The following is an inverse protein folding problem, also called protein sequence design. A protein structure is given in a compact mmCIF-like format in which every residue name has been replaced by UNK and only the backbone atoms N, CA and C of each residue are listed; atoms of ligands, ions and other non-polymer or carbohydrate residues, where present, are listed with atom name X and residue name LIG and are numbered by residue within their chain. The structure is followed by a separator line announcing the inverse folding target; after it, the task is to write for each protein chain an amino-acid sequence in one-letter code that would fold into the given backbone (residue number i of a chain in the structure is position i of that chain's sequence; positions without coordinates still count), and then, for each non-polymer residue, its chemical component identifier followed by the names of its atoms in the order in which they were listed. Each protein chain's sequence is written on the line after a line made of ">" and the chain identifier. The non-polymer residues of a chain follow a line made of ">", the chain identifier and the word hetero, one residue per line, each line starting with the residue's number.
data_IF_374901949836
#
_entry.id   IF_374901949836
#
_cell.length_a   1.000
_cell.length_b   1.000
_cell.length_c   1.000
_cell.angle_alpha   90.00
_cell.angle_beta   90.00
_cell.angle_gamma   90.00
#
_symmetry.space_group_name_H-M   'P 1'
#
loop_
_entity.id
_entity.type
_entity.pdbx_description
1 polymer ?
#
# COMPACT_ATOMS: atom_id res chain seq x y z
N UNK A 1 10.91 49.50 -117.20
CA UNK A 1 9.91 50.48 -117.00
C UNK A 1 8.55 50.18 -116.40
N UNK A 2 8.07 49.53 -116.88
CA UNK A 2 7.08 48.47 -115.74
C UNK A 2 7.37 47.44 -114.60
N UNK A 3 8.36 47.37 -114.57
CA UNK A 3 8.90 46.44 -113.31
C UNK A 3 9.18 47.36 -112.45
N UNK A 4 9.74 48.53 -112.52
CA UNK A 4 9.83 49.68 -111.72
C UNK A 4 8.87 49.94 -110.88
N UNK A 5 7.79 50.33 -111.83
CA UNK A 5 6.93 51.05 -111.82
C UNK A 5 6.05 50.08 -110.35
N UNK A 6 5.84 48.88 -110.90
CA UNK A 6 5.36 48.12 -109.51
C UNK A 6 6.12 47.78 -108.72
N UNK A 7 7.56 47.72 -108.51
CA UNK A 7 8.31 47.59 -107.50
C UNK A 7 7.94 49.02 -106.58
N UNK A 8 7.68 50.57 -107.27
CA UNK A 8 7.38 51.99 -106.31
C UNK A 8 5.89 51.49 -105.81
N UNK A 9 5.39 51.49 -106.86
CA UNK A 9 3.93 51.35 -105.92
C UNK A 9 3.78 49.69 -104.97
N UNK A 10 4.42 48.65 -104.77
CA UNK A 10 4.31 47.65 -104.00
C UNK A 10 4.91 48.66 -102.07
N UNK A 11 6.12 48.90 -102.71
CA UNK A 11 7.04 49.58 -101.81
C UNK A 11 5.96 51.01 -101.33
N UNK A 12 5.35 51.87 -101.80
CA UNK A 12 4.39 53.05 -101.41
C UNK A 12 2.99 52.53 -100.85
N UNK A 13 2.69 51.26 -100.70
CA UNK A 13 1.72 50.37 -100.54
C UNK A 13 2.12 49.88 -99.29
N UNK A 14 2.98 49.27 -98.76
CA UNK A 14 3.84 48.48 -98.08
C UNK A 14 4.20 49.90 -96.67
N UNK A 15 4.67 51.06 -96.94
CA UNK A 15 4.86 52.26 -96.67
C UNK A 15 3.33 52.81 -95.68
N UNK A 16 2.65 53.11 -97.07
CA UNK A 16 0.83 53.34 -96.63
C UNK A 16 0.24 52.27 -95.55
N UNK A 17 0.43 50.83 -95.81
CA UNK A 17 0.21 49.89 -94.76
C UNK A 17 0.65 50.41 -93.35
N UNK A 18 2.03 49.95 -93.38
CA UNK A 18 3.08 50.58 -92.17
C UNK A 18 2.83 52.09 -91.53
N UNK A 19 2.26 53.21 -92.20
CA UNK A 19 1.58 54.58 -91.87
C UNK A 19 0.42 54.42 -91.41
N UNK A 20 -0.44 53.37 -91.89
CA UNK A 20 -2.22 53.06 -91.07
C UNK A 20 -1.86 52.39 -90.02
N UNK A 21 -0.35 51.49 -89.67
CA UNK A 21 -1.04 50.47 -88.50
C UNK A 21 -0.05 51.41 -87.42
N UNK A 22 1.08 52.34 -88.09
CA UNK A 22 2.14 52.91 -86.88
C UNK A 22 1.59 53.86 -85.90
N UNK A 23 0.31 54.66 -86.33
CA UNK A 23 -0.69 55.41 -85.53
C UNK A 23 -1.65 55.24 -85.01
N UNK A 24 -2.24 54.25 -84.40
CA UNK A 24 -3.43 53.64 -83.37
C UNK A 24 -3.05 54.15 -82.28
N UNK A 25 -2.95 55.22 -81.87
CA UNK A 25 -2.39 56.22 -80.26
C UNK A 25 -3.72 55.10 -79.61
N UNK A 26 -2.64 54.78 -78.30
CA UNK A 26 -3.51 53.62 -77.64
C UNK A 26 -4.76 54.35 -76.75
N UNK A 27 -4.62 55.62 -76.41
CA UNK A 27 -5.56 56.34 -76.32
C UNK A 27 -5.91 57.56 -76.89
N UNK A 28 -7.53 57.45 -77.50
CA UNK A 28 -7.90 58.10 -77.93
C UNK A 28 -8.43 59.36 -77.71
N UNK A 29 -9.05 59.26 -76.28
CA UNK A 29 -9.27 60.18 -75.44
C UNK A 29 -8.67 60.75 -74.58
N UNK A 30 -8.21 61.85 -74.45
CA UNK A 30 -7.46 62.30 -72.87
C UNK A 30 -8.07 61.38 -71.64
N UNK A 31 -9.12 61.54 -71.28
CA UNK A 31 -10.04 60.67 -70.78
C UNK A 31 -9.69 59.81 -70.02
N UNK A 32 -9.08 58.77 -70.71
CA UNK A 32 -9.17 57.04 -70.88
C UNK A 32 -7.76 56.93 -69.83
N UNK A 33 -6.69 57.57 -70.12
CA UNK A 33 -6.01 57.44 -69.15
C UNK A 33 -6.22 58.28 -67.64
N UNK A 34 -6.97 59.10 -67.46
CA UNK A 34 -6.65 59.67 -66.07
C UNK A 34 -8.13 58.54 -65.52
N UNK A 35 -8.75 57.92 -66.24
CA UNK A 35 -9.87 56.96 -65.60
C UNK A 35 -8.96 56.00 -65.08
N UNK A 36 -7.80 55.21 -66.05
CA UNK A 36 -6.89 54.16 -65.93
C UNK A 36 -6.39 54.78 -64.08
N UNK A 37 -5.73 55.92 -64.93
CA UNK A 37 -4.89 56.47 -63.26
C UNK A 37 -5.88 56.64 -62.06
N UNK A 38 -7.16 57.11 -62.13
CA UNK A 38 -7.95 57.02 -61.01
C UNK A 38 -8.37 56.00 -60.65
N UNK A 39 -8.82 54.76 -61.31
CA UNK A 39 -9.26 53.32 -60.84
C UNK A 39 -7.86 52.22 -60.29
N UNK A 40 -6.64 52.91 -60.51
CA UNK A 40 -5.35 52.59 -60.19
C UNK A 40 -5.21 52.82 -59.08
N UNK A 41 -5.82 54.21 -58.52
CA UNK A 41 -5.45 55.00 -57.12
C UNK A 41 -6.63 54.49 -56.18
N UNK A 42 -8.11 54.15 -56.73
CA UNK A 42 -8.81 53.30 -55.95
C UNK A 42 -8.19 52.01 -55.47
N UNK A 43 -7.69 51.32 -56.45
CA UNK A 43 -7.64 50.38 -56.40
C UNK A 43 -6.00 50.20 -55.10
N UNK A 44 -5.22 51.13 -55.00
CA UNK A 44 -3.96 51.02 -54.19
C UNK A 44 -4.63 51.47 -53.11
N UNK A 45 -5.37 52.72 -53.17
CA UNK A 45 -6.48 52.85 -51.50
C UNK A 45 -6.54 51.71 -50.84
N UNK A 46 -7.76 50.86 -51.95
CA UNK A 46 -8.04 50.05 -51.55
C UNK A 46 -7.49 48.62 -50.85
N UNK A 47 -6.56 48.25 -51.35
CA UNK A 47 -5.13 47.96 -50.96
C UNK A 47 -4.39 47.95 -49.64
N UNK A 48 -3.88 49.35 -49.70
CA UNK A 48 -3.37 50.12 -48.29
C UNK A 48 -4.84 50.07 -46.97
N UNK A 49 -6.20 50.27 -47.28
CA UNK A 49 -7.17 50.17 -46.29
C UNK A 49 -7.18 48.44 -45.58
N UNK A 50 -7.00 47.68 -46.84
CA UNK A 50 -7.10 46.19 -46.30
C UNK A 50 -5.73 45.87 -45.34
N UNK A 51 -4.81 46.20 -46.04
CA UNK A 51 -3.69 45.71 -45.79
C UNK A 51 -3.57 46.57 -44.07
N UNK A 52 -3.79 47.35 -43.75
CA UNK A 52 -4.00 48.08 -42.17
C UNK A 52 -5.12 47.60 -41.56
N UNK A 53 -6.46 47.21 -41.91
CA UNK A 53 -7.68 46.30 -40.84
C UNK A 53 -6.85 44.86 -40.48
N UNK A 54 -6.11 44.60 -41.75
CA UNK A 54 -5.04 42.73 -41.46
C UNK A 54 -4.35 43.18 -40.68
N UNK A 55 -3.60 43.95 -40.93
CA UNK A 55 -2.27 44.82 -39.72
C UNK A 55 -3.43 44.73 -38.42
N UNK A 56 -4.17 45.47 -38.40
CA UNK A 56 -4.21 46.07 -37.01
C UNK A 56 -5.41 44.65 -36.32
N UNK A 57 -5.77 43.82 -37.26
CA UNK A 57 -6.64 42.44 -36.68
C UNK A 57 -5.20 41.54 -36.15
N UNK A 58 -3.97 41.21 -36.75
CA UNK A 58 -2.98 40.78 -36.65
C UNK A 58 -2.14 41.40 -35.17
N UNK A 59 -2.36 42.48 -34.92
CA UNK A 59 -1.76 42.79 -34.06
C UNK A 59 -3.12 42.93 -32.42
N UNK A 60 -4.17 42.51 -32.67
CA UNK A 60 -5.05 42.70 -31.67
C UNK A 60 -5.16 41.06 -31.60
N UNK A 61 -4.90 40.21 -32.58
CA UNK A 61 -4.77 38.68 -31.91
C UNK A 61 -3.12 38.57 -31.46
N UNK A 62 -2.25 39.10 -31.51
CA UNK A 62 -1.01 39.35 -31.11
C UNK A 62 -1.34 39.33 -29.71
N UNK A 63 -1.85 40.24 -29.18
CA UNK A 63 -2.25 41.01 -27.80
C UNK A 63 -2.86 40.07 -27.14
N UNK A 64 -4.33 39.52 -27.80
CA UNK A 64 -4.85 38.11 -27.22
C UNK A 64 -3.92 37.03 -26.82
N UNK A 65 -2.97 37.05 -27.60
CA UNK A 65 -2.34 35.70 -27.32
C UNK A 65 -1.46 35.71 -26.52
N UNK A 66 -0.47 36.85 -26.18
CA UNK A 66 -0.07 37.33 -25.48
C UNK A 66 -0.38 37.05 -23.76
N UNK A 67 -1.82 37.96 -23.63
CA UNK A 67 -2.52 37.57 -22.38
C UNK A 67 -3.35 36.42 -21.67
N UNK A 68 -3.43 35.43 -23.02
CA UNK A 68 -4.07 34.14 -23.02
C UNK A 68 -2.43 33.50 -22.52
N UNK A 69 -1.44 33.37 -23.19
CA UNK A 69 -0.30 33.01 -22.53
C UNK A 69 0.50 33.32 -20.75
N UNK A 70 0.07 34.72 -20.37
CA UNK A 70 0.42 34.48 -18.93
C UNK A 70 -0.62 34.33 -18.82
N UNK A 71 -1.76 34.24 -18.59
CA UNK A 71 -2.89 33.36 -17.82
C UNK A 71 -2.96 31.76 -17.59
N UNK A 72 -2.20 31.52 -18.69
CA UNK A 72 -1.46 29.64 -18.93
C UNK A 72 -0.87 29.59 -18.35
N UNK A 73 0.38 30.54 -18.22
CA UNK A 73 1.59 30.66 -17.12
C UNK A 73 1.06 30.35 -15.62
N UNK A 74 0.30 31.10 -15.19
CA UNK A 74 -0.68 32.09 -13.93
C UNK A 74 -0.93 30.72 -13.68
N UNK A 75 -1.86 30.06 -14.22
CA UNK A 75 -3.07 29.32 -13.92
C UNK A 75 -2.13 28.14 -13.99
N UNK A 76 -0.99 27.40 -15.06
CA UNK A 76 0.28 26.17 -14.37
C UNK A 76 0.87 26.21 -13.42
N UNK A 77 1.30 27.61 -12.23
CA UNK A 77 1.93 27.95 -11.67
C UNK A 77 0.98 27.98 -10.29
N UNK A 78 -0.57 28.49 -10.40
CA UNK A 78 -1.15 27.81 -9.16
C UNK A 78 -1.62 26.30 -8.70
N UNK A 79 -1.50 25.60 -10.25
CA UNK A 79 -1.92 24.57 -10.23
C UNK A 79 -0.53 23.36 -9.50
N UNK A 80 0.84 23.90 -9.65
CA UNK A 80 1.62 23.27 -9.13
C UNK A 80 1.96 23.31 -8.01
N UNK A 81 1.77 24.76 -7.11
CA UNK A 81 1.22 24.75 -6.01
C UNK A 81 0.31 24.24 -4.96
N UNK A 82 -1.01 23.98 -5.68
CA UNK A 82 -1.80 22.83 -5.47
C UNK A 82 -1.31 21.72 -4.96
N UNK A 83 -0.46 21.18 -5.73
CA UNK A 83 0.30 19.71 -5.87
C UNK A 83 0.76 19.89 -5.20
N UNK A 84 2.16 20.53 -4.74
CA UNK A 84 2.73 20.74 -3.14
C UNK A 84 2.17 20.60 -2.50
N UNK A 85 1.28 21.58 -2.48
CA UNK A 85 0.38 21.67 -1.16
C UNK A 85 -0.11 20.40 -0.55
N UNK A 86 -0.94 19.66 -1.54
CA UNK A 86 -1.43 18.35 -1.40
C UNK A 86 -0.48 16.69 -1.35
N UNK A 87 1.09 17.06 -2.08
CA UNK A 87 2.12 16.34 -1.82
C UNK A 87 2.17 16.71 -0.29
N UNK A 88 2.06 17.76 0.53
CA UNK A 88 2.75 17.58 1.77
C UNK A 88 1.64 16.98 2.89
N UNK A 89 0.31 17.39 2.28
CA UNK A 89 -0.89 16.87 3.43
C UNK A 89 -0.77 15.30 2.88
N UNK A 90 -0.59 14.91 1.93
CA UNK A 90 -0.41 13.33 2.13
C UNK A 90 1.24 12.85 3.15
N UNK A 91 2.12 13.44 2.73
CA UNK A 91 3.33 12.82 3.77
C UNK A 91 3.07 13.11 4.74
N UNK A 92 2.13 13.98 5.25
CA UNK A 92 1.89 14.12 6.86
C UNK A 92 1.02 13.31 7.18
N UNK A 93 -0.06 12.65 6.55
CA UNK A 93 -1.16 11.85 6.91
C UNK A 93 -0.53 10.45 6.92
N UNK A 94 0.95 9.78 5.61
CA UNK A 94 1.47 9.04 6.41
C UNK A 94 2.80 8.59 7.09
N UNK A 95 2.95 9.60 7.64
CA UNK A 95 3.57 10.03 8.62
C UNK A 95 3.10 9.46 10.25
N UNK A 96 1.39 10.14 9.81
CA UNK A 96 0.38 9.87 11.29
C UNK A 96 -0.03 8.53 10.70
N UNK A 97 0.16 7.76 10.11
CA UNK A 97 -0.83 6.91 9.51
C UNK A 97 0.73 5.36 9.93
N UNK A 98 2.02 6.01 9.70
CA UNK A 98 2.85 5.04 10.05
C UNK A 98 3.23 4.97 11.79
N UNK A 99 2.66 6.13 12.08
CA UNK A 99 2.90 6.18 13.43
C UNK A 99 1.81 5.31 14.63
N UNK A 100 1.02 5.78 13.78
CA UNK A 100 -0.51 4.54 14.65
C UNK A 100 -0.04 3.67 14.29
N UNK A 101 0.45 2.84 12.59
CA UNK A 101 0.48 1.65 12.65
C UNK A 101 1.75 0.92 13.74
N UNK A 102 2.94 1.81 13.89
CA UNK A 102 3.38 1.54 14.74
C UNK A 102 3.54 1.27 16.25
N UNK A 103 1.96 1.89 16.54
CA UNK A 103 1.57 2.20 17.84
C UNK A 103 0.74 0.76 18.02
N UNK A 104 -0.27 0.24 16.95
CA UNK A 104 -1.11 -0.27 16.82
C UNK A 104 -0.54 -1.86 16.54
N UNK A 105 0.62 -2.11 15.79
CA UNK A 105 1.12 -3.14 15.63
C UNK A 105 2.10 -3.48 17.17
N UNK A 106 2.47 -2.58 18.12
CA UNK A 106 2.92 -2.77 19.75
C UNK A 106 1.98 -3.38 20.53
N UNK A 107 0.78 -3.32 20.43
CA UNK A 107 -0.38 -3.65 21.40
C UNK A 107 -1.85 -3.95 20.80
N UNK A 108 -2.47 -3.74 19.44
CA UNK A 108 -3.64 -3.99 18.91
C UNK A 108 -3.75 -5.31 18.72
N UNK A 109 -2.87 -6.05 17.87
CA UNK A 109 -2.95 -7.18 17.79
C UNK A 109 -2.98 -8.71 18.99
N UNK A 110 -1.74 -7.97 20.26
CA UNK A 110 -2.33 -8.66 21.30
C UNK A 110 -3.69 -8.61 21.73
N UNK A 111 -3.87 -7.08 21.83
CA UNK A 111 -5.16 -6.88 23.02
C UNK A 111 -6.97 -7.68 21.85
N UNK A 112 -6.55 -7.30 20.93
CA UNK A 112 -7.50 -8.36 20.32
C UNK A 112 -7.30 -10.17 20.23
N UNK A 113 -6.57 -10.39 20.31
CA UNK A 113 -6.27 -11.74 20.62
C UNK A 113 -6.63 -12.48 21.91
N UNK A 114 -6.34 -11.25 23.39
CA UNK A 114 -6.51 -11.44 24.49
C UNK A 114 -7.89 -11.16 24.59
N UNK A 115 -8.73 -10.32 24.27
CA UNK A 115 -10.13 -9.95 23.71
C UNK A 115 -10.49 -11.44 23.73
N UNK A 116 -10.00 -11.90 22.51
CA UNK A 116 -10.94 -13.44 21.65
C UNK A 116 -10.63 -14.39 22.88
N UNK A 117 -9.74 -14.73 23.07
CA UNK A 117 -9.24 -15.47 24.07
C UNK A 117 -10.10 -15.52 25.71
N UNK A 118 -10.28 -14.56 26.09
CA UNK A 118 -10.79 -14.04 27.16
C UNK A 118 -12.56 -14.64 26.66
N UNK A 119 -13.16 -14.14 25.40
CA UNK A 119 -14.70 -14.58 25.33
C UNK A 119 -14.91 -15.33 24.73
N UNK A 120 -14.07 -16.69 23.98
CA UNK A 120 -13.81 -17.94 24.17
C UNK A 120 -13.89 -18.76 25.62
N UNK A 121 -13.05 -18.36 26.46
CA UNK A 121 -13.12 -18.90 28.09
C UNK A 121 -14.85 -18.59 28.41
N UNK A 122 -14.98 -17.02 28.33
CA UNK A 122 -16.72 -16.95 29.11
C UNK A 122 -18.07 -18.02 28.45
N UNK A 123 -17.30 -18.25 26.93
CA UNK A 123 -18.68 -19.17 26.45
C UNK A 123 -18.82 -20.76 26.66
N UNK A 124 -17.18 -20.65 26.51
CA UNK A 124 -17.04 -22.18 27.42
C UNK A 124 -17.61 -22.58 29.21
N UNK A 125 -17.14 -22.04 29.63
CA UNK A 125 -18.19 -21.58 30.97
C UNK A 125 -19.40 -21.54 31.05
N UNK A 126 -19.97 -20.88 30.22
CA UNK A 126 -21.67 -20.48 29.85
C UNK A 126 -22.13 -21.57 29.18
N UNK A 127 -21.75 -22.16 28.58
CA UNK A 127 -22.02 -24.05 27.84
C UNK A 127 -21.66 -25.09 28.52
N UNK A 128 -20.95 -25.16 30.19
CA UNK A 128 -20.80 -25.55 30.88
C UNK A 128 -21.89 -25.78 31.48
N UNK A 129 -22.45 -24.65 31.93
CA UNK A 129 -23.40 -24.52 32.95
C UNK A 129 -25.04 -24.24 32.47
N UNK A 130 -25.04 -23.67 31.05
CA UNK A 130 -26.21 -23.83 30.71
C UNK A 130 -25.91 -24.45 29.26
N UNK A 131 -26.58 -25.54 29.09
CA UNK A 131 -26.87 -26.50 28.11
C UNK A 131 -27.09 -26.26 26.43
N UNK A 132 -28.12 -24.79 27.06
CA UNK A 132 -28.81 -24.29 25.89
C UNK A 132 -27.84 -23.10 25.69
N UNK A 133 -27.37 -23.20 24.50
CA UNK A 133 -26.53 -21.31 24.49
C UNK A 133 -26.98 -20.81 23.56
N UNK A 134 -27.65 -19.80 23.98
CA UNK A 134 -28.35 -18.62 22.90
C UNK A 134 -26.96 -17.95 22.40
N UNK A 135 -26.49 -17.91 21.16
CA UNK A 135 -24.85 -17.39 20.69
C UNK A 135 -25.49 -15.96 20.39
N UNK A 136 -26.47 -15.55 20.58
CA UNK A 136 -27.05 -14.42 20.54
C UNK A 136 -26.81 -13.17 21.86
N UNK A 137 -26.32 -13.88 22.94
CA UNK A 137 -25.83 -13.35 24.22
C UNK A 137 -24.65 -12.86 23.69
N UNK A 138 -24.49 -11.34 23.91
CA UNK A 138 -23.35 -10.75 24.48
C UNK A 138 -22.04 -10.87 25.68
N UNK A 139 -20.88 -11.31 25.71
CA UNK A 139 -20.01 -11.57 26.58
C UNK A 139 -20.30 -11.06 27.90
N UNK A 140 -20.93 -9.48 28.12
CA UNK A 140 -21.08 -9.02 29.33
C UNK A 140 -22.73 -9.38 30.36
N UNK A 141 -23.04 -10.36 28.81
CA UNK A 141 -24.65 -10.63 29.32
C UNK A 141 -24.66 -12.36 29.94
N UNK A 142 -23.70 -13.20 29.11
CA UNK A 142 -23.30 -13.91 29.50
C UNK A 142 -22.16 -13.96 30.99
N UNK A 143 -21.55 -13.41 31.33
CA UNK A 143 -21.22 -13.04 32.89
C UNK A 143 -22.09 -12.56 33.90
N UNK A 144 -22.69 -11.68 33.23
CA UNK A 144 -24.20 -11.86 34.37
C UNK A 144 -24.86 -12.80 34.65
N UNK A 145 -25.20 -13.68 33.73
CA UNK A 145 -25.94 -15.39 34.31
C UNK A 145 -25.03 -16.15 34.86
N UNK A 146 -23.89 -16.28 34.81
CA UNK A 146 -22.90 -16.57 35.46
C UNK A 146 -22.95 -16.21 36.58
N UNK A 147 -22.70 -15.00 36.82
CA UNK A 147 -22.87 -13.72 37.69
C UNK A 147 -23.74 -14.81 38.64
N UNK A 148 -25.35 -14.20 38.30
CA UNK A 148 -26.70 -14.60 39.01
C UNK A 148 -26.59 -16.07 39.34
N UNK A 149 -26.10 -17.55 38.67
CA UNK A 149 -26.08 -18.37 38.69
C UNK A 149 -24.87 -18.85 39.79
N UNK A 150 -23.95 -17.89 40.18
CA UNK A 150 -22.88 -18.41 41.29
C UNK A 150 -23.23 -18.02 42.12
N UNK A 151 -24.04 -16.59 42.65
CA UNK A 151 -24.85 -16.21 43.73
C UNK A 151 -26.11 -17.39 44.17
N UNK A 152 -26.52 -17.85 43.50
CA UNK A 152 -27.46 -18.91 43.11
C UNK A 152 -27.13 -20.42 44.49
N UNK A 153 -25.73 -20.61 43.84
CA UNK A 153 -25.34 -21.60 44.39
C UNK A 153 -24.86 -22.05 45.55
N UNK A 154 -23.78 -20.70 46.04
CA UNK A 154 -23.57 -19.67 47.36
C UNK A 154 -24.55 -19.68 48.25
N UNK A 155 -25.87 -19.31 47.70
CA UNK A 155 -27.16 -19.37 48.99
C UNK A 155 -27.03 -20.57 49.41
N UNK A 156 -27.40 -21.57 48.50
CA UNK A 156 -27.98 -23.05 48.58
C UNK A 156 -26.70 -23.45 49.59
N UNK A 157 -25.35 -23.19 49.07
CA UNK A 157 -24.34 -23.70 50.43
C UNK A 157 -24.32 -23.17 51.29
N UNK A 158 -24.96 -22.01 51.56
CA UNK A 158 -24.84 -21.54 53.04
C UNK A 158 -26.31 -22.11 53.82
N UNK A 159 -27.23 -23.12 52.94
CA UNK A 159 -28.16 -23.32 53.83
C UNK A 159 -27.71 -24.78 53.74
N UNK A 160 -27.08 -25.18 53.55
CA UNK A 160 -26.62 -27.06 53.77
C UNK A 160 -25.90 -26.85 55.28
N UNK A 161 -25.80 -28.21 56.16
CA UNK A 161 -25.06 -28.62 56.87
C UNK A 161 -23.63 -28.46 56.66
N UNK A 162 -22.92 -27.69 57.56
CA UNK A 162 -21.53 -27.89 57.54
C UNK A 162 -20.71 -29.12 57.30
N UNK A 163 -20.97 -29.77 58.13
CA UNK A 163 -20.07 -31.38 58.09
C UNK A 163 -20.31 -31.93 57.36
N UNK A 164 -21.39 -32.04 55.65
CA UNK A 164 -21.77 -33.30 54.97
C UNK A 164 -21.08 -31.47 53.59
N UNK A 165 -20.97 -30.51 53.46
CA UNK A 165 -20.51 -29.44 53.00
C UNK A 165 -18.56 -29.63 53.15
N UNK A 166 -18.35 -29.88 54.49
CA UNK A 166 -16.54 -30.17 54.50
C UNK A 166 -16.49 -31.54 53.75
N UNK A 167 -17.31 -32.70 54.17
CA UNK A 167 -17.11 -33.94 53.71
C UNK A 167 -16.62 -33.61 52.06
N UNK A 168 -17.63 -33.35 51.33
CA UNK A 168 -18.17 -33.10 49.95
C UNK A 168 -16.61 -32.14 49.60
N UNK A 169 -16.38 -31.53 50.37
CA UNK A 169 -15.29 -31.00 50.26
C UNK A 169 -13.83 -31.47 49.78
N UNK A 170 -13.95 -32.07 50.90
CA UNK A 170 -12.39 -33.16 51.06
C UNK A 170 -12.27 -33.93 50.26
N UNK A 171 -13.64 -34.47 49.81
CA UNK A 171 -13.61 -35.63 48.50
C UNK A 171 -13.10 -35.03 47.05
N UNK A 172 -13.89 -34.06 46.83
CA UNK A 172 -13.55 -33.19 45.84
C UNK A 172 -11.91 -32.70 45.80
N UNK A 173 -11.36 -32.26 46.77
CA UNK A 173 -10.12 -31.88 46.88
C UNK A 173 -9.09 -33.61 46.89
N UNK A 174 -9.05 -34.70 47.59
CA UNK A 174 -8.55 -35.85 47.19
C UNK A 174 -9.33 -35.95 45.37
N UNK A 175 -9.87 -36.09 44.97
CA UNK A 175 -9.94 -36.15 43.44
C UNK A 175 -8.86 -35.28 42.69
N UNK A 176 -9.06 -33.89 42.89
CA UNK A 176 -7.84 -33.32 41.97
C UNK A 176 -6.59 -33.42 42.60
N UNK A 177 -6.52 -33.82 43.46
CA UNK A 177 -5.20 -34.24 43.83
C UNK A 177 -4.70 -35.54 43.16
N UNK A 178 -5.83 -36.61 43.02
CA UNK A 178 -5.58 -37.99 42.37
C UNK A 178 -5.54 -37.42 40.52
N UNK A 179 -6.75 -36.68 40.20
CA UNK A 179 -6.15 -36.24 38.58
C UNK A 179 -4.72 -36.02 38.80
N UNK A 180 -4.43 -34.92 39.42
CA UNK A 180 -3.39 -34.47 39.27
C UNK A 180 -1.95 -35.31 39.34
N UNK A 181 -1.68 -35.78 39.86
CA UNK A 181 -1.19 -37.28 40.43
C UNK A 181 -0.89 -38.02 39.09
N UNK A 182 -2.30 -38.89 38.74
CA UNK A 182 -2.44 -39.13 37.47
C UNK A 182 -1.84 -38.47 36.24
N UNK A 183 -2.33 -37.63 35.96
CA UNK A 183 -1.58 -36.39 35.16
C UNK A 183 0.11 -36.51 34.89
N UNK A 184 0.09 -36.66 35.89
CA UNK A 184 1.91 -36.42 35.91
C UNK A 184 2.45 -37.90 35.80
N UNK A 185 2.14 -38.83 36.36
CA UNK A 185 1.96 -40.29 36.17
C UNK A 185 2.09 -40.50 34.83
N UNK A 186 1.38 -40.72 33.60
CA UNK A 186 1.23 -40.40 32.61
C UNK A 186 1.96 -39.57 31.67
N UNK A 187 2.42 -38.52 31.93
CA UNK A 187 3.83 -37.54 31.74
C UNK A 187 5.16 -38.28 31.79
N UNK A 188 5.41 -38.84 33.09
CA UNK A 188 6.66 -39.07 33.38
C UNK A 188 6.09 -40.83 32.67
N UNK A 189 5.46 -41.64 32.30
CA UNK A 189 5.53 -42.84 31.47
C UNK A 189 5.62 -42.38 30.06
N UNK A 190 5.21 -41.64 29.56
CA UNK A 190 5.39 -40.92 28.07
C UNK A 190 6.74 -40.47 27.82
N UNK A 191 7.04 -40.21 28.86
CA UNK A 191 8.90 -39.80 28.83
C UNK A 191 9.65 -40.59 28.91
N UNK A 192 8.91 -41.72 29.86
CA UNK A 192 9.97 -42.95 29.87
C UNK A 192 10.03 -43.87 28.65
N UNK A 193 8.86 -44.25 28.23
CA UNK A 193 8.56 -44.90 26.74
C UNK A 193 9.06 -44.28 25.63
N UNK A 194 9.69 -42.45 25.57
CA UNK A 194 10.65 -42.20 24.48
C UNK A 194 11.98 -42.38 24.44
N UNK A 195 12.04 -42.46 25.89
CA UNK A 195 13.20 -42.88 26.32
C UNK A 195 13.64 -44.60 26.21
N UNK A 196 13.20 -45.58 25.94
CA UNK A 196 12.91 -46.57 25.38
C UNK A 196 13.26 -46.69 24.38
N UNK A 197 11.93 -46.12 23.53
CA UNK A 197 12.04 -46.08 21.64
C UNK A 197 13.17 -45.61 21.46
N UNK A 198 13.88 -44.92 21.91
CA UNK A 198 15.06 -44.46 21.53
C UNK A 198 16.37 -45.01 21.56
N UNK A 199 16.33 -45.47 23.05
CA UNK A 199 17.51 -46.62 23.20
C UNK A 199 16.97 -47.98 21.74
N UNK A 200 15.91 -48.48 21.40
CA UNK A 200 15.61 -49.72 20.87
C UNK A 200 16.45 -49.24 19.52
N UNK A 201 15.91 -47.39 19.50
CA UNK A 201 16.04 -47.14 17.69
C UNK A 201 17.67 -47.04 17.64
N UNK A 202 18.63 -46.75 18.68
CA UNK A 202 19.93 -47.13 18.19
C UNK A 202 20.36 -48.64 18.96
N UNK A 203 19.53 -49.13 19.28
CA UNK A 203 20.15 -50.33 19.32
C UNK A 203 19.70 -51.29 17.89
N UNK A 204 19.06 -50.87 17.09
CA UNK A 204 18.31 -51.41 15.88
C UNK A 204 19.06 -50.64 14.53
N UNK A 205 19.87 -49.99 14.73
CA UNK A 205 20.46 -49.04 13.75
C UNK A 205 21.58 -49.79 13.37
N UNK A 206 22.28 -50.07 12.13
CA UNK A 206 23.11 -51.21 11.77
C UNK A 206 24.58 -50.90 12.48
N UNK A 207 25.23 -51.21 13.04
CA UNK A 207 26.60 -50.56 13.18
C UNK A 207 27.74 -50.81 12.33
N UNK A 208 27.71 -49.46 11.92
CA UNK A 208 28.63 -49.34 10.87
C UNK A 208 30.20 -49.52 11.63
N UNK A 209 30.45 -50.68 10.58
CA UNK A 209 31.70 -50.92 11.08
C UNK A 209 33.05 -50.57 10.21
N UNK A 210 33.93 -50.08 10.96
CA UNK A 210 34.89 -48.91 10.48
C UNK A 210 35.69 -50.17 9.76
N UNK A 211 36.18 -49.78 8.44
CA UNK A 211 36.79 -50.96 7.46
C UNK A 211 38.47 -49.99 8.16
N UNK A 212 39.23 -51.28 8.37
CA UNK A 212 40.60 -50.67 8.79
C UNK A 212 40.90 -50.78 10.19
N UNK A 213 42.69 -50.44 10.16
CA UNK A 213 42.71 -50.40 11.70
C UNK A 213 42.42 -48.62 11.66
N UNK A 214 42.06 -47.97 13.24
CA UNK A 214 41.86 -46.65 13.61
C UNK A 214 43.48 -46.39 13.51
N UNK A 215 43.43 -44.90 12.70
CA UNK A 215 44.19 -44.26 13.37
C UNK A 215 44.20 -43.59 14.80
N UNK A 216 45.20 -44.38 15.35
CA UNK A 216 45.83 -43.47 16.79
C UNK A 216 46.26 -42.20 16.66
N UNK A 217 45.75 -41.05 17.01
CA UNK A 217 46.16 -40.30 16.92
C UNK A 217 47.41 -40.41 18.32
N UNK A 218 48.60 -40.05 18.57
CA UNK A 218 49.59 -39.87 19.10
C UNK A 218 48.80 -38.81 20.32
N UNK A 219 48.77 -39.18 21.26
CA UNK A 219 48.74 -37.99 22.70
C UNK A 219 49.52 -36.81 22.50
N UNK A 220 49.00 -35.58 22.09
CA UNK A 220 49.77 -34.82 22.48
C UNK A 220 49.37 -33.96 23.99
N UNK A 221 50.53 -33.44 24.86
CA UNK A 221 50.28 -33.33 25.87
C UNK A 221 49.37 -31.96 26.00
N UNK A 222 48.43 -32.38 26.49
CA UNK A 222 47.80 -31.25 26.83
C UNK A 222 48.37 -29.93 27.83
N UNK A 223 48.29 -28.84 26.56
CA UNK A 223 48.83 -27.63 27.33
C UNK A 223 47.54 -26.86 28.28
N UNK A 224 48.31 -26.63 29.30
CA UNK A 224 47.48 -26.12 30.41
C UNK A 224 46.95 -24.49 29.77
N UNK A 225 45.75 -24.55 29.01
CA UNK A 225 45.25 -23.40 28.93
C UNK A 225 44.97 -22.84 30.07
N UNK A 226 44.82 -21.58 30.34
CA UNK A 226 44.62 -20.69 31.97
C UNK A 226 43.28 -21.00 31.98
N UNK A 227 42.70 -21.12 32.88
CA UNK A 227 41.14 -21.08 33.65
C UNK A 227 40.55 -20.00 33.25
N UNK A 228 40.07 -20.17 32.44
CA UNK A 228 38.84 -19.42 32.09
C UNK A 228 37.84 -19.23 32.89
N UNK A 229 37.09 -18.26 33.85
CA UNK A 229 36.30 -18.52 34.48
C UNK A 229 35.40 -18.80 33.94
N UNK A 230 34.73 -20.49 34.50
CA UNK A 230 33.18 -20.47 34.38
C UNK A 230 32.26 -19.79 34.65
N UNK A 231 31.89 -18.75 34.10
CA UNK A 231 30.54 -18.02 34.33
C UNK A 231 29.49 -18.98 34.40
N UNK A 232 28.77 -18.81 35.40
CA UNK A 232 27.74 -19.76 35.74
C UNK A 232 26.28 -19.30 34.82
N UNK A 233 25.93 -19.74 33.82
CA UNK A 233 25.09 -19.32 32.87
C UNK A 233 23.26 -19.59 33.99
N UNK A 234 23.30 -18.73 34.23
CA UNK A 234 21.57 -18.90 35.14
C UNK A 234 20.86 -19.16 34.10
N UNK A 235 20.78 -20.15 33.59
CA UNK A 235 19.73 -20.16 32.61
C UNK A 235 18.32 -19.88 33.64
N UNK A 236 18.21 -18.32 33.95
CA UNK A 236 17.13 -18.02 34.27
C UNK A 236 16.13 -17.50 33.12
N UNK A 237 15.28 -18.62 32.43
CA UNK A 237 14.55 -18.25 31.43
C UNK A 237 13.33 -17.77 32.05
N UNK A 238 12.96 -16.67 31.24
CA UNK A 238 10.91 -16.84 31.86
C UNK A 238 10.16 -17.81 31.96
N UNK A 239 10.50 -18.74 31.02
CA UNK A 239 9.56 -19.74 31.01
C UNK A 239 9.64 -20.66 31.88
N UNK A 240 10.24 -20.89 32.82
CA UNK A 240 10.07 -21.66 34.67
C UNK A 240 9.06 -20.54 35.55
N UNK A 241 9.12 -19.20 34.98
CA UNK A 241 7.96 -18.23 35.83
C UNK A 241 6.20 -18.44 35.46
N UNK A 242 6.37 -19.10 34.50
CA UNK A 242 5.05 -19.16 33.79
C UNK A 242 4.54 -20.42 34.07
N UNK A 243 5.54 -22.04 34.12
CA UNK A 243 5.03 -23.32 34.68
C UNK A 243 4.48 -22.74 36.30
N UNK A 244 5.47 -22.33 36.85
CA UNK A 244 5.20 -21.79 38.34
C UNK A 244 3.66 -20.85 38.65
N UNK A 245 3.43 -19.92 37.88
CA UNK A 245 2.27 -19.25 37.77
C UNK A 245 0.74 -20.03 37.26
N UNK A 246 1.03 -20.72 36.34
CA UNK A 246 -0.15 -21.42 35.41
C UNK A 246 0.05 -22.72 37.28
N UNK A 247 0.92 -23.37 37.72
CA UNK A 247 0.92 -24.01 38.61
C UNK A 247 -0.10 -23.67 40.14
N UNK A 248 -0.37 -22.10 39.74
CA UNK A 248 -0.89 -21.46 41.37
C UNK A 248 -2.10 -20.83 40.98
N UNK A 249 -2.19 -20.96 39.68
CA UNK A 249 -4.00 -19.96 39.45
C UNK A 249 -4.23 -20.81 38.95
N UNK A 250 -4.14 -22.73 38.64
CA UNK A 250 -5.70 -23.24 39.47
C UNK A 250 -5.86 -23.57 40.76
N UNK A 251 -6.91 -22.54 41.26
CA UNK A 251 -7.63 -22.76 42.35
C UNK A 251 -8.63 -21.82 42.30
N UNK A 252 -9.77 -22.09 42.77
CA UNK A 252 -10.90 -22.97 42.31
C UNK A 252 -11.21 -21.30 41.69
#
# INVERSE_FOLDING_TARGET
>A
MCYERAAVDAAEQIDREREEEEELMYFQEPQQLLDRFTALEESNLFLIQNSQETEEALEELKVKLQVAQAKMVDDAAGLQGQIDSLAGQVAAEEEKRRGLAERSGAGGGTQEQTLHELNQKVAEVYKAIFSESDNSLGTLQMLTNIESRLEELLAAIDTMPQDEVEAAQRQKEKERRERVRKVKQAEAAKAAEERIQRAIRRSQEPVARRTGKPIMFRSYLPQSKPKEAVAEKLETGPEKLETDLDFYLNLP
#
